data_IF_280897170775
#
_entry.id   IF_280897170775
#
_cell.length_a   1.000
_cell.length_b   1.000
_cell.length_c   1.000
_cell.angle_alpha   90.00
_cell.angle_beta   90.00
_cell.angle_gamma   90.00
#
_symmetry.space_group_name_H-M   'P 1'
#
loop_
_entity.id
_entity.type
_entity.pdbx_description
1 polymer ?
#
# COMPACT_ATOMS: atom_id res chain seq x y z
N UNK A 1 -14.26 -0.97 11.49
CA UNK A 1 -13.39 -0.56 10.05
C UNK A 1 -13.87 0.30 9.25
N UNK A 2 -13.20 1.22 8.33
CA UNK A 2 -13.67 2.12 7.31
C UNK A 2 -14.54 0.83 6.38
N UNK A 3 -15.66 1.51 5.58
CA UNK A 3 -16.24 0.56 4.52
C UNK A 3 -16.76 1.68 3.70
N UNK A 4 -16.56 1.25 2.09
CA UNK A 4 -16.77 1.58 1.29
C UNK A 4 -17.69 2.90 1.71
N UNK A 5 -19.24 2.06 2.51
CA UNK A 5 -20.18 3.40 2.41
C UNK A 5 -21.38 2.74 1.21
N UNK A 6 -22.39 3.34 0.78
CA UNK A 6 -23.87 2.71 0.43
C UNK A 6 -23.64 3.33 -1.10
N UNK A 7 -23.23 4.96 -0.86
CA UNK A 7 -23.88 5.99 -1.42
C UNK A 7 -23.66 5.75 -3.28
N UNK A 8 -24.69 6.01 -4.00
CA UNK A 8 -24.74 5.85 -5.60
C UNK A 8 -23.34 6.24 -6.45
N UNK A 9 -22.58 6.97 -6.09
CA UNK A 9 -20.88 6.56 -6.53
C UNK A 9 -19.84 6.29 -6.08
N UNK A 10 -20.43 5.78 -4.70
CA UNK A 10 -18.69 5.43 -4.01
C UNK A 10 -18.55 4.49 -4.67
N UNK A 11 -18.78 3.18 -4.97
CA UNK A 11 -18.27 1.90 -5.49
C UNK A 11 -17.73 2.00 -7.40
N UNK A 12 -18.49 2.93 -7.86
CA UNK A 12 -17.43 3.24 -9.27
C UNK A 12 -16.33 4.45 -8.88
N UNK A 13 -16.26 5.32 -8.02
CA UNK A 13 -14.98 6.20 -7.94
C UNK A 13 -14.46 5.65 -7.12
N UNK A 14 -14.57 4.85 -6.20
CA UNK A 14 -13.50 4.17 -5.02
C UNK A 14 -12.51 3.21 -6.05
N UNK A 15 -13.55 2.54 -6.39
CA UNK A 15 -12.92 1.38 -7.31
C UNK A 15 -12.17 1.90 -8.67
N UNK A 16 -11.88 2.89 -8.89
CA UNK A 16 -11.06 3.60 -10.09
C UNK A 16 -9.63 4.37 -9.23
N UNK A 17 -9.55 3.94 -8.12
CA UNK A 17 -8.51 4.81 -7.00
C UNK A 17 -7.79 3.25 -6.72
N UNK A 18 -5.85 3.94 -6.53
CA UNK A 18 -5.13 2.98 -6.21
C UNK A 18 -4.98 2.99 -5.16
N UNK A 19 -4.45 2.59 -4.48
CA UNK A 19 -3.40 1.97 -2.94
C UNK A 19 -1.86 2.42 -3.22
N UNK A 20 -1.61 1.82 -4.07
CA UNK A 20 -0.46 2.47 -4.31
C UNK A 20 0.06 2.53 -6.11
N UNK A 21 0.56 3.30 -6.47
CA UNK A 21 1.18 3.49 -7.87
C UNK A 21 2.84 3.80 -7.83
N UNK A 22 3.61 3.45 -9.19
CA UNK A 22 4.00 3.95 -9.30
C UNK A 22 4.66 4.33 -10.36
N UNK A 23 5.57 5.73 -10.33
CA UNK A 23 5.83 6.82 -11.63
C UNK A 23 7.34 7.06 -11.54
N UNK A 24 7.50 6.53 -12.64
CA UNK A 24 8.99 5.93 -13.19
C UNK A 24 9.86 5.37 -12.03
N UNK A 25 10.73 5.98 -11.25
CA UNK A 25 11.18 4.81 -9.89
C UNK A 25 10.68 5.18 -8.67
N UNK A 26 9.96 6.15 -8.52
CA UNK A 26 9.31 6.86 -7.41
C UNK A 26 8.08 5.61 -7.24
N UNK A 27 7.70 5.09 -5.84
CA UNK A 27 6.94 4.50 -5.21
C UNK A 27 6.07 5.44 -4.74
N UNK A 28 4.27 5.58 -5.04
CA UNK A 28 3.70 6.71 -4.29
C UNK A 28 2.65 5.64 -3.71
N UNK A 29 2.56 5.57 -1.86
CA UNK A 29 1.41 5.18 -1.31
C UNK A 29 1.46 5.89 0.01
N UNK A 30 0.12 6.35 0.55
CA UNK A 30 -0.33 7.28 1.93
C UNK A 30 0.78 6.70 2.67
N UNK A 31 1.14 5.86 3.40
CA UNK A 31 2.06 5.26 4.18
C UNK A 31 3.47 4.61 4.35
N UNK A 32 3.20 3.54 3.44
CA UNK A 32 3.57 2.84 3.19
C UNK A 32 3.98 1.63 2.13
N UNK A 33 5.05 0.63 2.25
CA UNK A 33 4.40 -0.51 1.99
C UNK A 33 6.17 -1.62 2.69
N UNK A 34 5.44 -3.12 2.76
CA UNK A 34 6.45 -3.95 2.54
C UNK A 34 6.59 -5.01 1.57
N UNK A 35 8.03 -5.49 1.11
CA UNK A 35 7.67 -6.86 0.44
C UNK A 35 6.63 -7.79 0.45
N UNK A 36 5.75 -7.78 1.15
CA UNK A 36 4.68 -8.48 1.82
C UNK A 36 3.27 -8.48 0.95
N UNK A 37 3.71 -7.09 0.59
CA UNK A 37 2.15 -6.37 0.16
C UNK A 37 2.21 -6.43 -1.40
N UNK A 38 3.34 -6.78 -2.25
CA UNK A 38 3.36 -7.03 -3.10
C UNK A 38 3.71 -8.60 -3.81
N UNK A 39 3.91 -9.66 -3.12
CA UNK A 39 3.45 -11.00 -2.95
C UNK A 39 2.99 -11.45 -3.52
N UNK A 40 1.53 -10.84 -4.25
CA UNK A 40 0.23 -11.39 -4.83
C UNK A 40 0.18 -10.53 -5.98
N UNK A 41 1.07 -10.93 -7.00
CA UNK A 41 1.04 -9.96 -8.20
C UNK A 41 1.41 -8.76 -8.17
N UNK A 42 2.03 -8.29 -7.30
CA UNK A 42 3.02 -6.80 -7.10
C UNK A 42 1.51 -5.97 -6.96
N UNK A 43 2.15 -4.61 -7.56
CA UNK A 43 1.30 -3.32 -7.25
C UNK A 43 -0.13 -3.79 -8.16
N UNK A 44 0.05 -4.05 -9.04
CA UNK A 44 -1.21 -4.44 -9.90
C UNK A 44 -2.22 -5.48 -8.92
N UNK A 45 -1.87 -6.60 -8.18
CA UNK A 45 -2.31 -7.68 -7.63
C UNK A 45 -3.01 -6.50 -6.34
N UNK A 46 -2.09 -5.60 -5.21
CA UNK A 46 -2.65 -5.23 -4.72
C UNK A 46 -3.68 -4.14 -5.06
N UNK A 47 -3.36 -3.23 -5.69
CA UNK A 47 -4.56 -2.59 -5.99
C UNK A 47 -5.99 -3.46 -7.32
N UNK A 48 -5.95 -4.74 -7.15
CA UNK A 48 -6.55 -5.61 -7.92
C UNK A 48 -7.17 -5.68 -6.52
N UNK A 49 -7.34 -6.46 -5.51
CA UNK A 49 -7.55 -6.35 -4.30
C UNK A 49 -8.29 -5.77 -3.58
N UNK A 50 -7.97 -4.08 -3.45
CA UNK A 50 -8.52 -3.16 -2.83
C UNK A 50 -9.72 -2.97 -3.85
N UNK A 51 -9.59 -3.05 -5.10
CA UNK A 51 -11.14 -2.77 -5.89
C UNK A 51 -12.17 -3.84 -5.43
N UNK A 52 -11.98 -4.99 -5.71
CA UNK A 52 -11.96 -5.93 -5.52
C UNK A 52 -13.12 -5.96 -4.74
N UNK A 53 -12.50 -5.54 -3.38
CA UNK A 53 -13.20 -5.48 -1.67
C UNK A 53 -14.11 -4.27 -2.00
N UNK A 54 -13.45 -2.61 -2.44
CA UNK A 54 -14.56 -1.63 -3.00
C UNK A 54 -15.36 -2.49 -3.54
N UNK A 55 -15.64 -2.89 -4.45
CA UNK A 55 -16.95 -3.43 -5.74
C UNK A 55 -17.56 -4.59 -5.11
N UNK A 56 -16.66 -5.73 -4.94
CA UNK A 56 -17.50 -6.74 -4.76
C UNK A 56 -18.00 -6.86 -2.87
N UNK A 57 -17.82 -6.18 -2.09
CA UNK A 57 -18.57 -6.22 -0.73
C UNK A 57 -17.94 -7.11 0.29
N UNK A 58 -16.55 -7.91 0.11
CA UNK A 58 -16.11 -9.30 0.11
C UNK A 58 -15.41 -8.53 1.76
N UNK A 59 -14.45 -9.66 2.13
CA UNK A 59 -13.62 -9.19 3.08
C UNK A 59 -12.74 -8.72 2.93
N UNK A 60 -12.13 -7.48 3.89
CA UNK A 60 -11.24 -6.68 3.92
C UNK A 60 -9.75 -7.42 3.19
N UNK A 61 -9.16 -7.51 2.23
CA UNK A 61 -7.90 -7.82 2.38
C UNK A 61 -6.62 -7.72 2.73
N UNK A 62 -6.33 -9.09 3.90
CA UNK A 62 -5.38 -8.74 4.55
C UNK A 62 -4.06 -7.86 4.65
N UNK A 63 -3.75 -7.84 3.12
CA UNK A 63 -3.01 -6.96 3.03
C UNK A 63 -3.14 -5.49 3.33
N UNK A 64 -4.38 -5.28 3.24
CA UNK A 64 -4.75 -3.97 3.78
C UNK A 64 -5.41 -3.82 5.12
N UNK A 65 -5.12 -4.61 6.13
CA UNK A 65 -5.71 -4.54 7.17
C UNK A 65 -4.57 -4.35 8.27
N UNK A 66 -5.37 -3.37 9.09
CA UNK A 66 -4.26 -2.90 10.55
C UNK A 66 -3.46 -2.04 10.27
N UNK A 67 -2.52 -2.03 11.39
CA UNK A 67 -1.39 -1.15 11.27
C UNK A 67 -0.40 -1.24 10.83
N UNK A 68 0.03 -2.68 10.16
CA UNK A 68 1.03 -2.82 9.27
C UNK A 68 0.47 -2.51 7.70
N UNK A 69 -0.99 -2.21 7.69
CA UNK A 69 -1.34 -2.32 6.53
C UNK A 69 -0.84 -0.46 5.09
N UNK A 70 -0.63 -0.66 4.00
CA UNK A 70 -0.29 0.39 3.43
C UNK A 70 -0.91 1.96 4.05
N UNK A 71 -1.82 2.09 4.39
CA UNK A 71 -2.68 3.55 4.71
C UNK A 71 -2.29 3.46 5.74
N UNK A 72 -1.71 2.81 7.13
CA UNK A 72 -1.38 2.83 8.33
C UNK A 72 -0.14 2.68 9.06
N UNK A 73 0.75 1.89 8.35
CA UNK A 73 2.18 1.79 8.76
C UNK A 73 2.91 2.59 8.86
N UNK A 74 3.52 2.48 9.91
CA UNK A 74 4.56 3.72 10.68
C UNK A 74 5.93 3.51 10.65
N UNK A 75 6.57 2.17 10.22
CA UNK A 75 7.38 1.94 10.19
C UNK A 75 8.46 2.75 9.25
N UNK A 76 8.20 3.44 8.73
CA UNK A 76 9.35 4.90 7.93
C UNK A 76 9.26 6.30 8.76
N UNK A 77 7.92 6.33 9.51
CA UNK A 77 7.93 7.75 9.59
C UNK A 77 8.95 8.70 10.76
N UNK A 78 9.69 8.33 11.52
CA UNK A 78 10.74 8.66 12.40
C UNK A 78 12.60 7.94 12.27
N UNK A 79 12.70 9.50 12.22
CA UNK A 79 12.42 11.02 12.12
C UNK A 79 12.74 11.25 10.34
N UNK A 80 11.69 11.92 9.90
CA UNK A 80 11.97 12.33 8.75
C UNK A 80 13.20 12.95 7.95
N UNK A 81 13.76 12.43 7.62
CA UNK A 81 15.02 12.78 6.71
C UNK A 81 16.19 11.92 7.18
N UNK A 82 16.23 10.62 8.09
CA UNK A 82 17.29 10.33 8.22
C UNK A 82 16.79 8.68 7.95
N UNK A 83 17.88 7.85 7.54
CA UNK A 83 17.77 6.84 7.08
C UNK A 83 16.96 5.94 8.60
N UNK A 84 15.63 4.97 8.45
CA UNK A 84 15.40 4.49 9.57
C UNK A 84 16.85 3.45 10.37
N UNK A 85 16.68 4.46 11.40
CA UNK A 85 18.30 3.46 12.36
C UNK A 85 17.65 2.01 13.01
N UNK A 86 16.43 1.96 12.68
CA UNK A 86 16.41 0.07 12.93
C UNK A 86 16.69 0.13 11.58
N UNK A 87 17.91 -1.58 11.79
CA UNK A 87 18.35 -2.48 10.82
C UNK A 87 17.25 -2.59 10.02
N UNK A 88 16.13 -3.12 11.01
CA UNK A 88 14.86 -3.55 10.50
C UNK A 88 14.05 -2.86 9.38
N UNK A 89 13.96 -1.38 9.51
CA UNK A 89 12.76 -0.61 8.35
C UNK A 89 14.08 -0.58 7.34
N UNK A 90 15.08 -0.29 7.45
CA UNK A 90 15.63 -0.78 6.61
C UNK A 90 15.99 -1.56 5.67
N UNK A 91 16.03 -2.53 6.07
CA UNK A 91 15.90 -3.80 5.06
C UNK A 91 14.29 -4.10 4.51
N UNK A 92 13.06 -4.03 5.65
CA UNK A 92 11.89 -3.54 4.52
C UNK A 92 11.68 -2.69 3.83
N UNK A 93 12.26 -1.43 3.73
CA UNK A 93 12.03 -0.25 2.83
C UNK A 93 12.63 -1.05 1.65
N UNK A 94 14.20 -1.75 1.65
CA UNK A 94 15.34 -2.24 0.73
C UNK A 94 14.11 -3.12 -0.16
N UNK A 95 13.64 -4.43 0.49
CA UNK A 95 13.30 -5.38 0.09
C UNK A 95 11.68 -4.72 -0.73
N UNK A 96 10.97 -3.65 -0.27
CA UNK A 96 9.83 -3.53 -1.21
C UNK A 96 9.91 -2.57 -2.38
N UNK A 97 11.57 -1.61 -2.55
CA UNK A 97 11.59 -0.81 -3.33
C UNK A 97 12.16 -1.53 -4.31
N UNK A 98 12.93 -2.94 -4.33
CA UNK A 98 13.53 -3.95 -5.13
C UNK A 98 12.35 -4.79 -5.73
N UNK A 99 11.52 -5.09 -4.93
CA UNK A 99 10.09 -5.97 -5.42
C UNK A 99 9.25 -4.86 -6.47
N UNK A 100 8.98 -4.06 -6.01
CA UNK A 100 8.78 -2.85 -6.64
C UNK A 100 9.35 -2.13 -8.16
N UNK A 101 10.54 -2.67 -7.97
CA UNK A 101 11.54 -1.91 -9.07
C UNK A 101 11.62 -0.52 -9.19
N UNK A 102 11.31 0.00 -7.56
CA UNK A 102 11.75 1.45 -7.69
C UNK A 102 12.84 1.66 -6.60
N UNK A 103 12.90 2.77 -6.53
CA UNK A 103 14.17 3.68 -5.69
C UNK A 103 14.24 4.45 -5.00
N UNK A 104 12.62 4.91 -4.62
CA UNK A 104 12.56 5.54 -3.58
C UNK A 104 10.84 5.89 -3.34
N UNK A 105 10.22 5.89 -2.18
CA UNK A 105 8.94 5.60 -1.75
C UNK A 105 8.56 7.06 -0.78
N UNK A 106 7.15 7.62 -1.61
CA UNK A 106 6.69 8.73 -1.18
C UNK A 106 5.60 8.32 -0.57
#
# INVERSE_FOLDING_TARGET
>A
AYEPGTGLLVHPLLGKLKVAVKVGRTLCVHAGLTSKHLDTGGLAGLNRQAREWVQDGGNLPECLVGADGPLWMRDYSHPGNIEPTSDVASQRLGAALFCAGADRMV
#
